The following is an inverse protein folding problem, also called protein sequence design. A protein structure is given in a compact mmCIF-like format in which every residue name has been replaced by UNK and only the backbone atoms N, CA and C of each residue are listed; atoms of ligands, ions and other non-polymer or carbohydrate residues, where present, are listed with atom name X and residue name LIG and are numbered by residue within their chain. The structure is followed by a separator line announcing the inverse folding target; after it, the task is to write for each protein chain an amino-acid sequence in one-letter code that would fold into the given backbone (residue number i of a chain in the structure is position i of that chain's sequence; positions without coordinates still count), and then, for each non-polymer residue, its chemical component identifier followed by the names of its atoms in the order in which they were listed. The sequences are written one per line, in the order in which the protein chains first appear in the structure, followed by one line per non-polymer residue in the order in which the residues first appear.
data_IF_289317595283
#
_entry.id   IF_289317595283
#
_cell.length_a   1.000
_cell.length_b   1.000
_cell.length_c   1.000
_cell.angle_alpha   90.00
_cell.angle_beta   90.00
_cell.angle_gamma   90.00
#
_symmetry.space_group_name_H-M   'P 1'
#
loop_
_entity.id
_entity.type
_entity.pdbx_description
1 polymer ?
#
# COMPACT_ATOMS: atom_id res chain seq x y z
N UNK A 1 0.79 -12.04 -8.83
CA UNK A 1 0.58 -10.34 -7.90
C UNK A 1 -0.32 -9.91 -9.40
N UNK A 2 -1.64 -9.41 -8.78
CA UNK A 2 -2.19 -8.79 -9.67
C UNK A 2 -2.72 -7.52 -9.39
N UNK A 3 -3.04 -6.24 -9.71
CA UNK A 3 -3.21 -5.57 -9.61
C UNK A 3 -4.56 -4.44 -10.22
N UNK A 4 -5.44 -3.76 -9.47
CA UNK A 4 -6.58 -3.37 -9.71
C UNK A 4 -7.07 -1.93 -9.47
N UNK A 5 -7.18 -1.30 -10.34
CA UNK A 5 -7.81 0.25 -9.94
C UNK A 5 -9.21 0.41 -10.25
N UNK A 6 -9.84 1.29 -9.11
CA UNK A 6 -10.91 1.84 -9.28
C UNK A 6 -11.08 2.78 -8.19
N UNK A 7 -11.62 3.94 -9.04
CA UNK A 7 -11.45 5.54 -8.59
C UNK A 7 -10.35 5.64 -8.01
N UNK A 8 -10.37 6.25 -6.71
CA UNK A 8 -9.10 6.02 -6.08
C UNK A 8 -8.32 5.39 -4.75
N UNK A 9 -8.77 4.10 -5.15
CA UNK A 9 -8.45 2.47 -4.83
C UNK A 9 -7.23 1.44 -5.79
N UNK A 10 -6.18 1.05 -5.00
CA UNK A 10 -5.49 0.22 -5.81
C UNK A 10 -5.52 -1.10 -5.08
N UNK A 11 -6.52 -2.10 -5.68
CA UNK A 11 -6.83 -3.29 -4.92
C UNK A 11 -5.26 -4.63 -5.88
N UNK A 12 -4.86 -5.04 -4.51
CA UNK A 12 -3.40 -5.90 -4.86
C UNK A 12 -3.76 -7.30 -4.36
N UNK A 13 -4.19 -8.23 -5.57
CA UNK A 13 -4.08 -9.56 -4.84
C UNK A 13 -2.67 -10.61 -5.19
N UNK A 14 -2.57 -11.59 -4.44
CA UNK A 14 -0.98 -12.09 -4.74
C UNK A 14 -0.10 -11.21 -3.28
N UNK A 15 1.16 -12.32 -3.18
CA UNK A 15 1.91 -11.80 -2.38
C UNK A 15 3.02 -10.47 -3.00
N UNK A 16 3.75 -9.49 -2.13
CA UNK A 16 4.66 -8.12 -2.69
C UNK A 16 5.71 -8.99 -2.25
N UNK A 17 6.80 -9.38 -3.05
CA UNK A 17 7.97 -9.88 -3.01
C UNK A 17 9.18 -9.49 -3.62
N UNK A 18 8.74 -9.41 -4.76
CA UNK A 18 9.88 -8.86 -5.67
C UNK A 18 10.43 -7.28 -6.32
N UNK A 19 10.95 -6.95 -7.05
CA UNK A 19 11.28 -5.66 -7.38
C UNK A 19 10.01 -5.39 -8.47
N UNK A 20 9.90 -6.17 -9.27
CA UNK A 20 9.10 -6.07 -10.13
C UNK A 20 7.75 -5.96 -9.25
N UNK A 21 6.99 -6.29 -8.31
CA UNK A 21 6.34 -6.15 -7.60
C UNK A 21 6.36 -4.94 -7.32
N UNK A 22 7.18 -4.49 -7.01
CA UNK A 22 7.24 -2.68 -6.22
C UNK A 22 7.38 -1.99 -7.34
N UNK A 23 7.79 -2.15 -8.73
CA UNK A 23 7.62 -1.08 -9.56
C UNK A 23 6.28 -1.33 -10.19
N UNK A 24 5.30 -2.23 -10.17
CA UNK A 24 3.90 -1.95 -10.73
C UNK A 24 3.68 -1.27 -9.61
N UNK A 25 3.54 -1.07 -8.51
CA UNK A 25 2.62 -1.00 -7.31
C UNK A 25 2.82 0.68 -7.07
N UNK A 26 4.23 0.87 -7.65
CA UNK A 26 4.88 2.42 -7.41
C UNK A 26 3.93 3.08 -8.90
N UNK A 27 4.14 2.47 -10.00
CA UNK A 27 3.77 3.36 -11.27
C UNK A 27 2.29 3.74 -11.03
N UNK A 28 1.34 2.46 -10.53
CA UNK A 28 0.12 3.02 -10.26
C UNK A 28 -0.43 3.78 -9.71
N UNK A 29 0.23 3.67 -8.27
CA UNK A 29 0.22 4.94 -7.14
C UNK A 29 0.36 6.08 -8.10
N UNK A 30 1.41 6.66 -8.53
CA UNK A 30 2.08 7.16 -9.07
C UNK A 30 1.09 7.89 -10.17
N UNK A 31 0.73 7.20 -10.97
CA UNK A 31 -0.69 7.43 -11.72
C UNK A 31 -1.33 8.34 -11.09
N UNK A 32 -1.84 7.68 -9.85
CA UNK A 32 -3.33 7.75 -9.35
C UNK A 32 -3.27 9.46 -8.86
N UNK A 33 -1.65 9.53 -7.99
CA UNK A 33 -1.80 10.83 -7.54
C UNK A 33 -1.59 11.80 -8.10
N UNK A 34 -1.47 11.81 -9.24
CA UNK A 34 -1.84 13.31 -9.95
C UNK A 34 -3.03 13.06 -10.09
N UNK A 35 -4.28 12.68 -9.97
CA UNK A 35 -5.65 13.16 -10.09
C UNK A 35 -6.24 13.16 -8.28
N UNK A 36 -5.65 12.33 -7.60
CA UNK A 36 -6.34 11.82 -6.01
C UNK A 36 -5.22 12.27 -5.51
N UNK A 37 -5.51 13.07 -4.30
CA UNK A 37 -4.88 13.05 -3.25
C UNK A 37 -5.15 11.99 -1.73
N UNK A 38 -5.85 11.93 -1.83
CA UNK A 38 -6.56 10.30 -0.73
C UNK A 38 -6.71 9.42 -1.68
N UNK A 39 -5.82 8.08 -1.54
CA UNK A 39 -6.02 6.83 -2.15
C UNK A 39 -5.86 5.51 -0.59
N UNK A 40 -6.83 4.76 -1.50
CA UNK A 40 -7.14 3.55 -0.44
C UNK A 40 -6.05 2.59 -1.26
N UNK A 41 -5.19 1.80 -0.21
CA UNK A 41 -4.27 0.77 -0.87
C UNK A 41 -5.21 -0.69 -0.29
N UNK A 42 -5.81 -1.59 -0.97
CA UNK A 42 -6.10 -2.35 -0.35
C UNK A 42 -5.91 -4.01 -0.68
N UNK A 43 -5.00 -4.68 0.41
CA UNK A 43 -4.30 -5.64 0.09
C UNK A 43 -4.90 -6.83 0.29
N UNK A 44 -5.44 -7.69 -0.04
CA UNK A 44 -6.20 -8.47 0.17
C UNK A 44 -5.18 -9.97 0.94
N UNK A 45 -4.45 -10.47 0.45
CA UNK A 45 -3.95 -11.85 0.81
C UNK A 45 -2.35 -12.13 0.64
N UNK A 46 -1.72 -10.81 0.72
CA UNK A 46 0.46 -10.78 0.98
C UNK A 46 0.18 -10.63 2.99
N UNK A 47 1.12 -11.87 2.74
CA UNK A 47 1.63 -11.94 4.34
C UNK A 47 2.35 -10.81 4.61
N UNK A 48 3.00 -10.15 3.90
CA UNK A 48 4.16 -8.76 3.60
C UNK A 48 4.46 -8.56 2.87
N UNK A 49 5.27 -7.54 2.56
CA UNK A 49 5.27 -6.28 1.92
C UNK A 49 7.21 -6.05 2.40
N UNK A 50 7.68 -5.93 1.26
CA UNK A 50 8.84 -5.59 0.90
C UNK A 50 9.39 -3.75 1.38
N UNK A 51 10.35 -3.93 2.03
CA UNK A 51 10.98 -2.73 2.51
C UNK A 51 11.32 -1.49 1.62
N UNK A 52 11.40 -1.60 0.18
CA UNK A 52 11.01 -0.81 -0.94
C UNK A 52 9.58 -0.09 -0.99
N UNK A 53 8.45 -0.60 -0.99
CA UNK A 53 7.27 -0.50 -0.86
C UNK A 53 7.23 0.42 0.36
N UNK A 54 7.44 -0.19 1.53
CA UNK A 54 7.40 0.61 2.83
C UNK A 54 8.10 2.29 2.60
N UNK A 55 8.82 2.25 2.22
CA UNK A 55 9.51 3.40 1.72
C UNK A 55 9.27 4.01 0.89
N UNK A 56 8.52 3.58 0.10
CA UNK A 56 7.52 4.57 -0.92
C UNK A 56 6.59 5.19 -0.29
N UNK A 57 5.63 4.14 0.35
CA UNK A 57 4.57 4.84 0.90
C UNK A 57 5.15 5.90 2.00
N UNK A 58 6.06 5.50 3.08
CA UNK A 58 6.23 6.68 3.99
C UNK A 58 7.02 7.70 2.63
N UNK A 59 7.25 8.27 1.54
CA UNK A 59 7.82 9.04 0.77
C UNK A 59 6.14 9.80 0.47
N UNK A 60 5.69 9.02 0.30
CA UNK A 60 3.80 9.53 -0.56
C UNK A 60 3.14 10.22 0.63
N UNK A 61 3.33 10.00 2.06
CA UNK A 61 2.07 10.16 2.70
C UNK A 61 3.59 11.93 3.65
N UNK A 62 4.41 11.54 3.83
CA UNK A 62 5.57 12.36 4.37
C UNK A 62 6.06 13.58 3.66
N UNK A 63 6.24 12.91 2.24
CA UNK A 63 6.93 14.33 1.51
C UNK A 63 5.90 14.96 0.03
N UNK A 64 5.02 14.18 0.04
CA UNK A 64 4.46 13.85 -1.19
C UNK A 64 2.40 14.64 -0.74
N UNK A 65 2.60 14.74 0.84
CA UNK A 65 1.69 15.05 1.07
C UNK A 65 0.02 14.03 0.74
N UNK A 66 0.40 13.05 0.88
CA UNK A 66 -0.73 12.00 0.04
C UNK A 66 -1.35 11.54 1.11
N UNK A 67 -2.93 11.55 1.19
CA UNK A 67 -3.75 10.94 2.41
C UNK A 67 -3.91 9.56 1.78
N UNK A 68 -3.05 8.52 2.19
CA UNK A 68 -3.12 7.16 2.37
C UNK A 68 -3.63 6.54 3.27
N UNK A 69 -4.53 5.56 3.10
CA UNK A 69 -5.21 4.13 3.54
C UNK A 69 -5.05 2.94 2.97
N UNK A 70 -4.79 2.48 4.07
CA UNK A 70 -4.66 0.99 4.03
C UNK A 70 -5.34 -0.13 4.13
N UNK A 71 -5.59 -1.43 3.62
CA UNK A 71 -6.93 -2.28 3.94
C UNK A 71 -6.19 -3.41 3.84
N UNK A 72 -6.26 -4.36 5.13
CA UNK A 72 -5.44 -5.90 4.80
C UNK A 72 -5.92 -6.49 5.07
N UNK A 73 -5.99 -7.50 4.27
CA UNK A 73 -6.99 -8.92 4.42
C UNK A 73 -5.96 -10.09 5.16
N UNK A 74 -4.93 -10.14 5.41
CA UNK A 74 -4.24 -10.77 5.99
C UNK A 74 -3.87 -10.75 7.53
N UNK A 75 -3.75 -11.33 8.59
CA UNK A 75 -3.33 -10.82 9.69
C UNK A 75 -1.87 -11.04 10.40
N UNK A 76 -0.75 -11.80 9.28
CA UNK A 76 0.13 -11.35 9.56
C UNK A 76 0.84 -10.37 8.97
N UNK A 77 0.50 -9.54 8.02
CA UNK A 77 0.34 -8.24 7.67
C UNK A 77 -0.35 -6.90 8.31
N UNK A 78 -0.75 -7.57 8.86
CA UNK A 78 -1.48 -6.48 9.86
C UNK A 78 -0.57 -6.60 11.24
N UNK A 79 -0.18 -7.25 11.29
CA UNK A 79 0.63 -7.93 12.30
C UNK A 79 2.21 -7.28 12.26
N UNK A 80 2.70 -6.90 11.02
CA UNK A 80 4.00 -6.85 10.36
C UNK A 80 3.75 -5.11 10.62
N UNK A 81 3.01 -4.29 10.23
CA UNK A 81 2.32 -3.10 10.09
C UNK A 81 2.76 -2.63 11.68
N UNK A 82 1.96 -2.80 12.58
CA UNK A 82 1.96 -2.55 13.92
C UNK A 82 3.49 -2.81 14.41
N UNK A 83 3.98 -4.13 14.65
CA UNK A 83 5.51 -4.20 14.55
C UNK A 83 6.47 -2.96 14.47
N UNK A 84 6.31 -2.66 13.19
CA UNK A 84 7.00 -1.22 12.71
C UNK A 84 6.20 0.08 12.88
N UNK A 85 5.08 0.02 13.83
CA UNK A 85 4.60 1.12 14.31
C UNK A 85 4.28 2.12 13.04
N UNK A 86 3.40 1.72 12.17
CA UNK A 86 3.30 2.57 10.33
C UNK A 86 1.25 1.97 10.54
N UNK A 87 0.93 1.44 11.59
CA UNK A 87 -0.68 1.59 11.42
C UNK A 87 -0.73 2.71 11.37
N UNK A 88 -0.81 3.88 12.49
CA UNK A 88 -1.34 5.29 12.60
C UNK A 88 -0.88 6.27 11.34
N UNK A 89 0.80 6.22 10.41
CA UNK A 89 0.78 6.96 9.51
C UNK A 89 0.31 6.47 8.12
N UNK A 90 -0.47 5.00 8.15
CA UNK A 90 -0.44 4.73 6.41
C UNK A 90 -2.28 4.39 6.49
N UNK A 91 -3.15 5.09 8.32
CA UNK A 91 -3.93 4.85 8.50
C UNK A 91 -4.99 2.91 8.10
N UNK A 92 -3.88 2.29 8.25
CA UNK A 92 -4.09 0.66 8.56
C UNK A 92 -5.20 0.39 9.42
N UNK A 93 -6.31 -0.55 8.38
CA UNK A 93 -7.59 -1.24 8.86
C UNK A 93 -7.46 -2.63 8.59
N UNK A 94 -7.59 -3.64 9.19
CA UNK A 94 -8.21 -5.23 8.79
C UNK A 94 -9.38 -5.06 8.59
N UNK A 95 -9.52 -6.26 7.11
CA UNK A 95 -10.72 -5.59 6.56
C UNK A 95 -11.41 -7.64 6.86
#
# INVERSE_FOLDING_TARGET
MTISVSANSVTINGNIKSIQDYQQIKETIDALRTTHKHIVLIIKDSISITSSVIGYLNKLVLKDNIDLHVEVGDEQLMELFEDLNLVSLFHVKKV
#
